data_IF_486330484822
#
_entry.id   IF_486330484822
#
_cell.length_a   1.000
_cell.length_b   1.000
_cell.length_c   1.000
_cell.angle_alpha   90.00
_cell.angle_beta   90.00
_cell.angle_gamma   90.00
#
_symmetry.space_group_name_H-M   'P 1'
#
loop_
_entity.id
_entity.type
_entity.pdbx_description
1 polymer ?
#
# COMPACT_ATOMS: atom_id res chain seq x y z
N UNK A 1 2.46 3.54 -25.89
CA UNK A 1 2.46 4.85 -25.08
C UNK A 1 1.09 5.42 -24.43
N UNK A 2 -0.04 5.28 -25.38
CA UNK A 2 -1.32 5.60 -24.78
C UNK A 2 -1.62 5.58 -23.18
N UNK A 3 -1.45 3.59 -22.78
CA UNK A 3 -1.56 3.25 -21.93
C UNK A 3 -0.68 3.73 -20.85
N UNK A 4 -0.09 4.34 -21.10
CA UNK A 4 1.65 4.46 -19.79
C UNK A 4 1.17 5.38 -19.40
N UNK A 5 0.58 6.64 -20.15
CA UNK A 5 0.09 7.93 -20.21
C UNK A 5 -1.15 7.84 -19.35
N UNK A 6 -2.15 7.29 -19.44
CA UNK A 6 -3.29 6.70 -18.44
C UNK A 6 -2.89 6.14 -17.41
N UNK A 7 -2.15 5.12 -17.35
CA UNK A 7 -1.77 5.15 -16.10
C UNK A 7 -0.54 5.44 -15.26
N UNK A 8 -0.20 6.39 -15.73
CA UNK A 8 0.96 7.89 -15.20
C UNK A 8 -0.57 8.83 -14.65
N UNK A 9 -1.52 9.10 -15.47
CA UNK A 9 -2.65 10.23 -14.43
C UNK A 9 -3.17 9.77 -13.45
N UNK A 10 -3.74 8.27 -13.32
CA UNK A 10 -4.48 8.02 -12.68
C UNK A 10 -3.93 7.45 -11.40
N UNK A 11 -2.26 6.85 -11.76
CA UNK A 11 -1.25 6.58 -10.28
C UNK A 11 -1.21 7.95 -9.84
N UNK A 12 -1.41 9.41 -10.59
CA UNK A 12 -1.01 10.49 -10.17
C UNK A 12 -2.44 11.36 -9.38
N UNK A 13 -3.40 11.30 -9.55
CA UNK A 13 -4.85 10.85 -8.86
C UNK A 13 -4.85 10.46 -7.89
N UNK A 14 -4.87 9.41 -7.66
CA UNK A 14 -4.42 8.47 -6.68
C UNK A 14 -3.46 8.88 -5.82
N UNK A 15 -2.27 9.14 -5.63
CA UNK A 15 -1.24 9.78 -5.12
C UNK A 15 -1.90 11.25 -4.72
N UNK A 16 -2.44 11.71 -5.29
CA UNK A 16 -2.90 13.40 -4.54
C UNK A 16 -4.40 13.02 -3.76
N UNK A 17 -4.97 11.92 -3.88
CA UNK A 17 -5.89 11.74 -3.23
C UNK A 17 -5.48 10.73 -1.31
N UNK A 18 -4.40 9.95 -1.52
CA UNK A 18 -3.53 9.52 -0.83
C UNK A 18 -2.88 10.81 -0.05
N UNK A 19 -1.95 11.60 -0.70
CA UNK A 19 -0.48 12.44 0.00
C UNK A 19 -2.41 13.32 0.91
N UNK A 20 -3.59 13.59 0.82
CA UNK A 20 -3.88 14.69 1.67
C UNK A 20 -5.00 13.64 2.14
N UNK A 21 -5.17 12.31 2.34
CA UNK A 21 -5.88 11.69 2.92
C UNK A 21 -5.19 10.48 3.94
N UNK A 22 -3.72 10.44 3.47
CA UNK A 22 -2.99 9.41 4.20
C UNK A 22 -3.02 7.91 3.93
N UNK A 23 -4.29 7.17 3.44
CA UNK A 23 -4.40 5.70 3.18
C UNK A 23 -4.91 5.62 2.01
N UNK A 24 -5.28 5.96 1.13
CA UNK A 24 -5.72 6.17 -0.33
C UNK A 24 -4.97 5.39 -1.18
N UNK A 25 -3.39 5.50 -1.64
CA UNK A 25 -3.11 5.20 -2.39
C UNK A 25 -3.16 3.65 -3.27
N UNK A 26 -3.37 2.75 -2.15
CA UNK A 26 -3.71 1.39 -2.06
C UNK A 26 -4.55 0.90 -2.33
N UNK A 27 -5.68 1.39 -2.00
CA UNK A 27 -7.35 1.06 -2.32
C UNK A 27 -8.01 1.34 -4.03
N UNK A 28 -7.58 3.11 -4.01
CA UNK A 28 -7.39 3.23 -5.25
C UNK A 28 -6.62 2.61 -6.82
N UNK A 29 -5.41 1.98 -6.36
CA UNK A 29 -4.20 1.62 -7.12
C UNK A 29 -4.91 0.41 -7.70
N UNK A 30 -4.77 -0.30 -6.22
CA UNK A 30 -5.19 -1.71 -6.54
C UNK A 30 -6.52 -2.07 -7.04
N UNK A 31 -7.32 -1.08 -7.22
CA UNK A 31 -9.05 -1.30 -7.27
C UNK A 31 -8.58 -0.50 -9.30
N UNK A 32 -8.06 0.23 -9.71
CA UNK A 32 -7.60 0.01 -10.67
C UNK A 32 -6.56 -0.48 -11.52
N UNK A 33 -5.38 -1.79 -11.08
CA UNK A 33 -4.54 -2.43 -11.41
C UNK A 33 -5.66 -3.76 -11.50
N UNK A 34 -6.73 -3.65 -10.49
CA UNK A 34 -7.55 -5.46 -10.72
C UNK A 34 -8.40 -4.72 -12.00
N UNK A 35 -8.94 -3.57 -12.12
CA UNK A 35 -9.67 -3.37 -13.13
C UNK A 35 -9.45 -3.53 -14.64
N UNK A 36 -8.03 -3.34 -14.86
CA UNK A 36 -7.22 -3.31 -15.72
C UNK A 36 -6.27 -4.61 -16.08
N UNK A 37 -7.15 -5.94 -15.30
CA UNK A 37 -6.71 -7.60 -15.41
C UNK A 37 -5.69 -7.74 -14.78
N UNK A 38 -5.06 -7.05 -14.38
CA UNK A 38 -3.92 -7.20 -13.07
C UNK A 38 -3.81 -8.15 -12.24
N UNK A 39 -3.15 -9.77 -12.09
CA UNK A 39 -3.36 -10.64 -10.82
C UNK A 39 -3.47 -9.89 -9.09
N UNK A 40 -3.87 -10.72 -8.59
CA UNK A 40 -3.69 -9.71 -7.46
C UNK A 40 -2.43 -9.75 -6.78
N UNK A 41 -1.63 -10.84 -6.97
CA UNK A 41 -0.94 -10.37 -6.45
C UNK A 41 0.72 -9.57 -7.15
N UNK A 42 0.31 -9.44 -8.51
CA UNK A 42 1.17 -8.11 -8.95
C UNK A 42 0.49 -7.05 -8.67
N UNK A 43 -0.89 -6.93 -8.50
CA UNK A 43 -1.14 -5.40 -8.23
C UNK A 43 -0.58 -5.08 -7.23
N UNK A 44 -1.08 -6.10 -5.71
CA UNK A 44 -0.72 -6.12 -4.28
C UNK A 44 1.03 -5.46 -4.32
N UNK A 45 1.92 -6.31 -4.82
CA UNK A 45 3.53 -5.86 -4.91
C UNK A 45 3.31 -4.73 -6.06
N UNK A 46 2.95 -4.13 -6.48
CA UNK A 46 3.47 -3.19 -7.51
C UNK A 46 2.58 -1.81 -6.75
N UNK A 47 1.55 -1.64 -6.18
CA UNK A 47 1.31 -1.01 -4.94
C UNK A 47 2.19 -0.31 -3.93
N UNK A 48 2.48 -1.55 -3.46
CA UNK A 48 3.33 -1.41 -2.05
C UNK A 48 4.45 -0.99 -2.38
N UNK A 49 5.58 -1.74 -3.60
CA UNK A 49 6.85 -0.68 -3.99
C UNK A 49 6.74 0.76 -4.66
N UNK A 50 5.35 0.84 -5.26
CA UNK A 50 5.28 2.26 -5.76
C UNK A 50 4.61 3.32 -4.24
N UNK A 51 4.36 2.93 -2.83
CA UNK A 51 4.13 3.31 -1.70
C UNK A 51 5.52 3.78 -1.09
N UNK A 52 6.42 3.02 -1.17
CA UNK A 52 7.35 3.27 -0.93
C UNK A 52 8.49 4.81 -1.17
N UNK A 53 8.37 4.66 -2.10
CA UNK A 53 8.69 6.06 -2.90
C UNK A 53 7.86 7.08 -2.32
N UNK A 54 6.96 7.20 -2.66
CA UNK A 54 5.61 8.18 -2.91
C UNK A 54 5.36 8.60 -0.71
N UNK A 55 5.75 7.35 0.16
CA UNK A 55 6.01 7.22 1.57
C UNK A 55 6.79 8.50 1.92
N UNK A 56 8.10 8.15 1.21
CA UNK A 56 9.40 8.72 1.83
C UNK A 56 9.76 9.95 1.30
N UNK A 57 8.59 10.78 -0.42
CA UNK A 57 8.40 11.78 -0.31
C UNK A 57 7.81 12.79 0.62
N UNK A 58 6.49 11.94 1.19
CA UNK A 58 5.61 12.85 2.10
C UNK A 58 6.25 12.93 3.04
N UNK A 59 7.27 11.77 3.64
CA UNK A 59 7.71 11.83 4.86
C UNK A 59 8.98 12.95 4.98
N UNK A 60 9.63 12.75 3.86
CA UNK A 60 10.65 14.65 3.03
C UNK A 60 10.63 15.56 3.31
N UNK A 61 8.73 15.87 3.47
CA UNK A 61 8.11 16.93 3.03
C UNK A 61 7.74 17.15 4.95
N UNK A 62 7.13 16.24 5.29
CA UNK A 62 7.16 16.73 6.47
C UNK A 62 8.12 16.98 7.35
N UNK A 63 9.45 16.43 7.08
CA UNK A 63 10.57 16.59 7.81
C UNK A 63 10.74 18.05 7.97
N UNK A 64 11.02 19.08 6.45
CA UNK A 64 11.32 19.93 5.68
C UNK A 64 10.37 21.12 6.36
N UNK A 65 9.14 21.00 6.46
CA UNK A 65 8.03 21.47 7.25
C UNK A 65 8.55 21.61 9.03
N UNK A 66 9.25 20.96 9.08
CA UNK A 66 9.52 20.98 11.02
C UNK A 66 8.05 20.29 11.62
N UNK A 67 7.34 19.46 11.07
CA UNK A 67 6.17 18.32 11.40
C UNK A 67 6.58 17.05 11.64
N UNK A 68 8.26 17.00 11.98
CA UNK A 68 8.59 15.33 12.64
C UNK A 68 8.96 14.84 13.97
N UNK A 69 8.49 14.50 14.73
CA UNK A 69 8.85 13.96 16.05
C UNK A 69 9.15 12.69 16.38
N UNK A 70 11.03 12.91 15.98
CA UNK A 70 12.01 11.73 15.63
C UNK A 70 12.07 10.68 16.67
N UNK A 71 11.57 11.21 17.73
CA UNK A 71 11.64 10.35 19.11
C UNK A 71 10.20 9.17 18.65
N UNK A 72 9.03 9.58 18.11
CA UNK A 72 8.13 9.08 17.87
C UNK A 72 8.59 7.74 16.27
N UNK A 73 9.34 8.95 15.71
CA UNK A 73 9.58 7.76 14.61
C UNK A 73 10.64 6.63 14.53
N UNK A 74 11.58 7.01 15.69
CA UNK A 74 12.36 5.99 16.24
C UNK A 74 11.71 4.53 17.04
N UNK A 75 10.92 5.36 17.77
CA UNK A 75 10.16 4.28 18.62
C UNK A 75 9.11 3.02 18.16
N UNK A 76 7.88 3.94 16.86
CA UNK A 76 7.36 2.86 15.99
C UNK A 76 8.03 2.42 14.96
N UNK A 77 8.79 3.05 14.69
CA UNK A 77 9.05 2.75 12.86
C UNK A 77 10.18 1.90 12.64
N UNK A 78 10.78 2.01 13.44
CA UNK A 78 11.76 0.93 13.96
C UNK A 78 10.92 -0.44 14.33
N UNK A 79 10.27 -0.66 15.03
CA UNK A 79 9.72 -2.23 15.74
C UNK A 79 8.69 -2.25 14.63
N UNK A 80 7.73 -1.20 14.05
CA UNK A 80 6.75 -1.65 12.52
C UNK A 80 7.61 -1.71 11.89
N UNK A 81 8.83 -1.43 11.37
CA UNK A 81 9.95 -1.84 10.16
C UNK A 81 9.88 -3.22 9.91
N UNK A 82 10.61 -3.39 11.61
CA UNK A 82 11.03 -5.15 11.68
C UNK A 82 10.05 -6.07 11.63
N UNK A 83 8.80 -5.57 11.80
CA UNK A 83 7.60 -6.38 12.44
C UNK A 83 7.10 -6.48 10.82
N UNK A 84 7.12 -5.59 10.25
CA UNK A 84 6.22 -5.49 8.44
C UNK A 84 7.37 -6.59 7.91
N UNK A 85 8.89 -6.76 8.24
CA UNK A 85 9.86 -7.51 7.05
C UNK A 85 9.63 -8.98 8.08
N UNK A 86 9.55 -9.14 9.15
CA UNK A 86 9.37 -10.60 9.99
C UNK A 86 7.89 -11.09 9.43
N UNK A 87 6.93 -10.26 9.43
CA UNK A 87 5.74 -10.63 9.30
C UNK A 87 5.22 -10.86 7.59
N UNK A 88 5.76 -10.34 6.64
CA UNK A 88 5.95 -10.07 4.86
C UNK A 88 6.80 -12.02 4.81
N UNK A 89 7.89 -11.89 5.74
CA UNK A 89 8.64 -12.95 5.42
C UNK A 89 8.09 -14.43 5.45
N UNK A 90 7.47 -14.11 6.89
CA UNK A 90 6.24 -15.12 7.63
C UNK A 90 5.61 -15.41 6.37
N UNK A 91 4.68 -14.85 6.47
CA UNK A 91 3.23 -14.49 5.06
C UNK A 91 3.74 -15.41 3.57
N UNK A 92 4.90 -14.83 3.30
CA UNK A 92 5.40 -15.58 2.06
C UNK A 92 5.80 -16.86 1.74
N UNK A 93 6.36 -17.54 2.85
CA UNK A 93 6.33 -18.98 3.17
C UNK A 93 4.92 -19.63 3.14
N UNK A 94 3.80 -19.20 3.62
CA UNK A 94 2.71 -20.02 3.77
C UNK A 94 1.72 -20.32 2.27
N UNK A 95 1.24 -21.08 2.55
CA UNK A 95 0.26 -21.38 1.31
C UNK A 95 -0.73 -20.74 1.18
N UNK A 96 -1.40 -20.09 0.34
CA UNK A 96 -2.36 -18.88 -0.40
C UNK A 96 -3.71 -19.51 -0.25
N UNK A 97 -3.69 -21.15 -0.38
CA UNK A 97 -4.67 -21.63 -0.97
C UNK A 97 -5.92 -21.74 -0.46
N UNK A 98 -5.93 -21.83 1.22
CA UNK A 98 -6.98 -21.14 2.23
C UNK A 98 -7.40 -19.47 2.40
N UNK A 99 -6.38 -18.72 1.88
CA UNK A 99 -6.86 -17.32 1.51
C UNK A 99 -7.29 -16.49 1.54
N UNK A 100 -8.17 -17.53 -0.08
CA UNK A 100 -9.68 -17.27 -0.49
C UNK A 100 -10.90 -17.39 0.10
N UNK A 101 -11.29 -18.16 0.57
CA UNK A 101 -12.33 -18.87 1.13
C UNK A 101 -12.24 -18.39 2.72
N UNK A 102 -11.13 -18.05 3.19
CA UNK A 102 -11.38 -17.35 4.53
C UNK A 102 -11.42 -15.52 4.23
N UNK A 103 -10.96 -14.96 3.51
CA UNK A 103 -11.20 -13.60 3.53
C UNK A 103 -13.04 -13.76 2.53
N UNK A 104 -13.03 -14.48 2.26
CA UNK A 104 -14.87 -15.16 1.72
C UNK A 104 -15.86 -14.95 2.80
N UNK A 105 -15.19 -15.63 3.78
CA UNK A 105 -16.49 -15.94 4.84
C UNK A 105 -16.02 -14.41 5.67
N UNK A 106 -14.68 -13.79 6.26
CA UNK A 106 -14.38 -12.20 7.08
C UNK A 106 -15.43 -11.43 6.13
N UNK A 107 -15.51 -11.04 4.84
CA UNK A 107 -16.32 -10.56 4.02
C UNK A 107 -17.63 -10.71 4.28
N UNK A 108 -18.20 -11.64 4.19
CA UNK A 108 -19.37 -12.35 4.75
C UNK A 108 -20.08 -11.54 5.94
N UNK A 109 -19.26 -12.25 6.94
CA UNK A 109 -19.67 -11.98 8.59
C UNK A 109 -19.29 -10.33 8.97
N UNK A 110 -18.65 -9.73 7.93
CA UNK A 110 -18.57 -7.81 8.38
C UNK A 110 -19.78 -7.65 7.65
N UNK A 111 -20.79 -8.28 6.56
CA UNK A 111 -21.46 -7.77 5.54
C UNK A 111 -22.62 -8.07 6.24
N UNK A 112 -23.35 -8.94 6.94
CA UNK A 112 -23.85 -9.27 7.95
C UNK A 112 -24.43 -9.13 9.24
#
# INVERSE_FOLDING_TARGET
MRTLVLLALAGLGAQLVDGSLGMAYGVTSTTLLLAMGTNPAAASATVHLAEIGTTLMSGASHWRFGNVDWKVVTRIGVPGAVGAFLGATVLSSLSTEVAAPMMSLILLGLYL
#
